data_IF_534927306451
#
_entry.id   IF_534927306451
#
_cell.length_a   1.000
_cell.length_b   1.000
_cell.length_c   1.000
_cell.angle_alpha   90.00
_cell.angle_beta   90.00
_cell.angle_gamma   90.00
#
_symmetry.space_group_name_H-M   'P 1'
#
loop_
_entity.id
_entity.type
_entity.pdbx_description
1 polymer ?
#
# COMPACT_ATOMS: atom_id res chain seq x y z
N UNK A 1 62.83 25.38 9.72
CA UNK A 1 61.36 25.42 10.02
C UNK A 1 60.39 26.26 9.36
N UNK A 2 59.96 25.94 8.34
CA UNK A 2 58.64 26.40 7.76
C UNK A 2 57.10 26.07 7.84
N UNK A 3 56.12 27.04 7.93
CA UNK A 3 54.64 26.61 8.45
C UNK A 3 54.27 25.98 7.04
N UNK A 4 53.08 24.69 7.61
CA UNK A 4 52.74 24.56 6.43
C UNK A 4 51.26 24.80 6.77
N UNK A 5 50.70 25.44 5.04
CA UNK A 5 49.39 25.95 4.76
C UNK A 5 48.50 25.39 5.30
N UNK A 6 47.17 25.96 6.13
CA UNK A 6 45.97 25.57 6.58
C UNK A 6 45.11 25.22 5.72
N UNK A 7 44.85 24.11 5.16
CA UNK A 7 44.22 23.30 3.93
C UNK A 7 42.37 23.54 4.55
N UNK A 8 41.52 24.70 4.43
CA UNK A 8 40.32 24.33 4.93
C UNK A 8 39.70 23.38 4.14
N UNK A 9 39.34 22.81 5.10
CA UNK A 9 38.15 21.45 3.79
C UNK A 9 37.01 21.92 4.31
N UNK A 10 36.55 22.44 3.31
CA UNK A 10 35.24 22.62 2.74
C UNK A 10 34.02 21.67 3.06
N UNK A 11 33.54 21.17 3.90
CA UNK A 11 32.82 19.90 3.63
C UNK A 11 31.53 20.88 3.01
N UNK A 12 31.36 21.15 1.96
CA UNK A 12 30.38 21.13 1.65
C UNK A 12 29.35 19.78 1.66
N UNK A 13 28.60 19.42 2.87
CA UNK A 13 27.73 18.65 2.21
C UNK A 13 26.72 18.98 1.72
N UNK A 14 26.91 18.15 0.72
CA UNK A 14 25.48 18.02 -0.58
C UNK A 14 25.05 17.29 0.51
N UNK A 15 23.48 17.85 0.71
CA UNK A 15 22.72 17.40 1.58
C UNK A 15 22.03 16.71 0.16
N UNK A 16 22.47 15.54 -0.63
CA UNK A 16 21.33 14.76 -1.59
C UNK A 16 20.37 14.97 -0.32
N UNK A 17 18.80 14.43 -0.54
CA UNK A 17 17.91 14.73 0.14
C UNK A 17 17.75 13.44 0.39
N UNK A 18 18.00 13.27 1.69
CA UNK A 18 17.95 11.84 2.59
C UNK A 18 16.66 10.95 2.34
N UNK A 19 16.40 10.01 1.47
CA UNK A 19 14.93 9.22 1.28
C UNK A 19 14.25 9.02 2.54
N UNK A 20 13.77 9.91 2.87
CA UNK A 20 13.65 9.97 4.05
C UNK A 20 12.60 8.48 4.80
N UNK A 21 13.32 8.24 5.66
CA UNK A 21 12.99 7.19 6.31
C UNK A 21 11.41 6.56 6.77
N UNK A 22 10.39 6.29 6.33
CA UNK A 22 8.94 6.59 6.89
C UNK A 22 8.57 5.94 8.04
N UNK A 23 7.29 6.57 8.67
CA UNK A 23 6.53 6.02 9.77
C UNK A 23 6.22 4.54 9.71
N UNK A 24 5.33 4.20 10.85
CA UNK A 24 4.89 2.62 10.45
C UNK A 24 3.45 3.15 9.36
N UNK A 25 3.32 2.03 8.36
CA UNK A 25 2.32 2.13 7.68
C UNK A 25 1.22 2.09 8.39
N UNK A 26 0.41 2.75 8.48
CA UNK A 26 -1.17 3.07 9.45
C UNK A 26 -1.92 2.03 8.38
N UNK A 27 -2.43 2.55 6.57
CA UNK A 27 -3.62 2.60 5.82
C UNK A 27 -3.18 1.87 4.90
N UNK A 28 -4.60 1.37 4.37
CA UNK A 28 -4.49 0.70 2.79
C UNK A 28 -5.61 2.16 2.47
N UNK A 29 -5.11 2.60 1.33
CA UNK A 29 -5.92 3.43 0.54
C UNK A 29 -6.62 2.95 -0.94
N UNK A 30 -7.54 2.96 -1.24
CA UNK A 30 -8.02 2.27 -2.50
C UNK A 30 -8.29 3.22 -3.40
N UNK A 31 -8.32 3.03 -4.49
CA UNK A 31 -8.26 4.41 -6.20
C UNK A 31 -8.79 3.34 -7.09
N UNK A 32 -9.21 4.06 -7.79
CA UNK A 32 -9.57 3.68 -9.43
C UNK A 32 -8.46 4.58 -10.10
N UNK A 33 -8.67 4.26 -11.77
CA UNK A 33 -8.03 5.06 -12.60
C UNK A 33 -8.70 6.59 -13.22
N UNK A 34 -9.98 6.68 -12.69
CA UNK A 34 -10.56 7.47 -12.99
C UNK A 34 -9.95 8.64 -11.76
N UNK A 35 -9.36 8.10 -10.98
CA UNK A 35 -9.11 9.65 -10.05
C UNK A 35 -7.54 10.03 -10.09
N UNK A 36 -7.33 11.27 -10.48
CA UNK A 36 -6.46 12.14 -11.06
C UNK A 36 -5.28 12.11 -10.10
N UNK A 37 -4.46 11.06 -9.73
CA UNK A 37 -3.64 11.54 -9.11
C UNK A 37 -2.39 10.23 -9.31
N UNK A 38 -1.19 10.63 -9.12
CA UNK A 38 0.09 9.68 -9.24
C UNK A 38 0.63 9.62 -7.79
N UNK A 39 1.79 8.02 -7.69
CA UNK A 39 2.44 7.57 -6.29
C UNK A 39 1.21 6.63 -5.59
N UNK A 40 0.63 5.74 -6.50
CA UNK A 40 0.55 4.57 -5.74
C UNK A 40 1.71 3.58 -5.33
N UNK A 41 1.58 2.16 -4.70
CA UNK A 41 2.57 1.32 -4.08
C UNK A 41 2.15 0.23 -5.24
N UNK A 42 0.55 0.17 -5.49
CA UNK A 42 0.36 -1.04 -6.22
C UNK A 42 -0.91 -1.24 -7.12
N UNK A 43 -1.17 -1.72 -8.24
CA UNK A 43 -2.33 -1.66 -9.45
C UNK A 43 -2.58 -2.81 -9.31
N UNK A 44 -4.11 -3.13 -9.56
CA UNK A 44 -4.31 -4.85 -9.58
C UNK A 44 -5.08 -4.27 -10.82
N UNK A 45 -5.05 -5.03 -12.07
CA UNK A 45 -5.37 -5.07 -13.30
C UNK A 45 -6.65 -6.01 -13.40
N UNK A 46 -7.73 -6.24 -14.53
CA UNK A 46 -8.72 -6.46 -14.25
C UNK A 46 -8.66 -8.04 -14.68
N UNK A 47 -8.13 -8.66 -14.90
CA UNK A 47 -7.63 -10.16 -15.07
C UNK A 47 -6.95 -10.27 -13.59
N UNK A 48 -6.29 -9.49 -12.87
CA UNK A 48 -6.04 -10.30 -11.12
C UNK A 48 -4.79 -9.55 -10.67
N UNK A 49 -4.02 -9.68 -12.07
CA UNK A 49 -2.50 -9.64 -11.83
C UNK A 49 -2.49 -8.21 -11.15
N UNK A 50 -1.24 -8.62 -10.29
CA UNK A 50 -0.59 -7.63 -9.31
C UNK A 50 0.77 -6.81 -9.38
N UNK A 51 0.55 -5.85 -9.53
CA UNK A 51 2.16 -4.72 -10.06
C UNK A 51 2.21 -3.73 -8.38
N UNK A 52 3.54 -4.50 -8.37
CA UNK A 52 4.24 -3.16 -7.37
C UNK A 52 4.52 -2.37 -8.20
N UNK A 53 4.39 -0.90 -7.73
CA UNK A 53 4.84 0.18 -8.49
C UNK A 53 5.51 1.23 -7.77
N UNK A 54 5.80 1.27 -6.28
CA UNK A 54 6.69 2.15 -5.76
C UNK A 54 7.05 0.94 -4.41
N UNK A 55 8.01 0.50 -3.94
CA UNK A 55 8.23 -0.27 -3.03
C UNK A 55 7.25 0.30 -1.63
N UNK A 56 7.13 -0.38 -0.54
CA UNK A 56 5.95 0.05 0.17
C UNK A 56 6.81 0.88 1.50
N UNK A 57 8.10 1.17 1.55
CA UNK A 57 8.75 1.88 2.16
C UNK A 57 8.93 3.18 1.14
N UNK A 58 8.86 3.51 -0.22
CA UNK A 58 9.07 4.92 -0.64
C UNK A 58 7.46 5.66 -0.17
N UNK A 59 7.76 6.94 -0.49
CA UNK A 59 6.83 7.97 -0.42
C UNK A 59 5.86 7.80 -0.86
N UNK A 60 4.70 7.42 -1.13
CA UNK A 60 3.52 7.58 -2.12
C UNK A 60 2.90 8.94 -1.52
N UNK A 61 1.61 8.90 -2.50
CA UNK A 61 1.09 9.96 -2.24
C UNK A 61 0.61 10.66 -0.62
N UNK A 62 0.16 9.54 0.18
CA UNK A 62 0.22 10.08 1.38
C UNK A 62 0.75 9.41 2.76
N UNK A 63 0.81 10.34 3.50
CA UNK A 63 2.03 9.74 4.69
C UNK A 63 1.71 8.60 5.18
N UNK A 64 2.52 7.91 5.93
CA UNK A 64 1.68 6.47 6.26
C UNK A 64 0.53 5.50 5.38
N UNK A 65 0.60 6.01 4.52
CA UNK A 65 -0.30 4.97 3.70
C UNK A 65 -0.12 4.35 2.41
N UNK A 66 -0.02 3.24 2.30
CA UNK A 66 -0.11 2.37 0.95
C UNK A 66 -1.58 2.49 -0.04
N UNK A 67 -1.27 3.30 -0.75
CA UNK A 67 -2.18 3.42 -2.42
C UNK A 67 -2.24 2.51 -2.91
N UNK A 68 -3.51 1.77 -3.50
CA UNK A 68 -3.57 0.54 -4.16
C UNK A 68 -4.50 1.33 -5.22
N UNK A 69 -4.42 0.66 -6.77
CA UNK A 69 -5.03 1.70 -7.69
C UNK A 69 -5.52 0.55 -8.36
N UNK A 70 -7.32 0.29 -8.79
CA UNK A 70 -7.81 -0.73 -9.46
C UNK A 70 -7.89 -0.79 -10.43
N UNK A 71 -7.56 -1.10 -11.78
CA UNK A 71 -7.78 -0.93 -13.52
C UNK A 71 -9.50 -0.86 -13.61
N UNK A 72 -9.81 0.49 -14.22
CA UNK A 72 -11.46 0.41 -14.53
C UNK A 72 -11.51 1.86 -14.01
N UNK A 73 -12.90 2.24 -14.46
CA UNK A 73 -13.81 3.25 -14.10
C UNK A 73 -15.06 2.54 -12.84
N UNK A 74 -14.48 2.57 -11.68
CA UNK A 74 -15.33 1.78 -10.67
C UNK A 74 -16.32 2.66 -10.23
N UNK A 75 -16.58 4.13 -11.11
CA UNK A 75 -18.15 5.20 -10.72
C UNK A 75 -19.35 3.89 -11.60
N UNK A 76 -18.73 3.20 -13.11
CA UNK A 76 -19.63 3.35 -13.73
C UNK A 76 -19.47 1.62 -13.83
N UNK A 77 -18.72 0.80 -13.30
CA UNK A 77 -18.60 -0.66 -13.57
C UNK A 77 -18.01 -1.38 -12.11
N UNK A 78 -18.40 -2.44 -11.91
CA UNK A 78 -18.20 -3.04 -10.09
C UNK A 78 -16.81 -3.77 -11.17
N UNK A 79 -15.69 -3.64 -10.08
CA UNK A 79 -14.86 -4.70 -10.16
C UNK A 79 -14.64 -5.96 -10.93
N UNK A 80 -13.85 -6.60 -11.35
CA UNK A 80 -13.95 -8.44 -11.77
C UNK A 80 -13.61 -9.10 -10.63
N UNK A 81 -13.93 -10.19 -10.65
CA UNK A 81 -14.14 -10.96 -9.58
C UNK A 81 -12.94 -11.45 -9.31
N UNK A 82 -12.31 -11.87 -10.07
CA UNK A 82 -10.32 -11.65 -10.43
C UNK A 82 -9.85 -10.83 -9.79
N UNK A 83 -10.13 -9.38 -10.11
CA UNK A 83 -9.25 -8.54 -9.23
C UNK A 83 -10.04 -8.01 -7.40
N UNK A 84 -10.92 -8.43 -7.48
CA UNK A 84 -11.47 -8.43 -5.86
C UNK A 84 -10.63 -9.31 -4.83
N UNK A 85 -10.72 -10.94 -5.85
CA UNK A 85 -9.78 -12.20 -5.18
C UNK A 85 -8.18 -11.58 -4.91
N UNK A 86 -8.02 -11.02 -5.90
CA UNK A 86 -6.35 -10.63 -6.08
C UNK A 86 -6.29 -9.11 -4.92
N UNK A 87 -6.80 -8.24 -4.55
CA UNK A 87 -6.98 -7.35 -3.87
C UNK A 87 -7.40 -7.83 -2.40
N UNK A 88 -7.63 -8.64 -2.03
CA UNK A 88 -8.26 -9.90 -0.32
C UNK A 88 -6.71 -10.18 -0.29
N UNK A 89 -6.08 -10.84 -1.51
CA UNK A 89 -5.10 -11.60 -1.48
C UNK A 89 -3.80 -10.20 -1.34
N UNK A 90 -3.91 -9.37 -1.87
CA UNK A 90 -2.84 -8.45 -1.14
C UNK A 90 -3.13 -7.70 0.02
N UNK A 91 -4.30 -7.32 0.35
CA UNK A 91 -4.54 -7.22 1.98
C UNK A 91 -4.29 -8.20 3.06
N UNK A 92 -4.09 -9.62 2.22
CA UNK A 92 -3.55 -10.19 3.75
C UNK A 92 -2.34 -9.99 3.52
N UNK A 93 -1.71 -9.93 2.51
CA UNK A 93 -0.18 -10.25 2.84
C UNK A 93 0.24 -8.44 3.12
N UNK A 94 -0.52 -8.04 3.09
CA UNK A 94 -0.14 -6.48 3.78
C UNK A 94 -0.55 -6.17 5.05
N UNK A 95 -1.22 -7.30 5.82
CA UNK A 95 -1.64 -7.24 7.14
C UNK A 95 -0.69 -8.13 7.99
N UNK A 96 0.01 -8.86 7.25
CA UNK A 96 0.37 -10.25 7.91
C UNK A 96 1.90 -9.24 7.88
N UNK A 97 2.69 -8.20 6.83
CA UNK A 97 3.91 -7.74 6.72
C UNK A 97 3.81 -6.36 7.95
N UNK A 98 2.29 -5.80 7.87
CA UNK A 98 2.02 -4.75 8.93
C UNK A 98 0.61 -4.91 10.11
N UNK A 99 1.25 -5.69 10.93
CA UNK A 99 -0.15 -6.44 11.31
C UNK A 99 -1.24 -4.80 12.46
N UNK A 100 -0.73 -3.64 12.33
CA UNK A 100 -1.48 -2.94 12.58
C UNK A 100 -2.17 -2.05 11.64
N UNK A 101 -1.91 -2.17 10.81
CA UNK A 101 -2.73 -1.76 9.11
C UNK A 101 -4.29 -1.48 9.08
N UNK A 102 -4.96 -1.05 9.28
CA UNK A 102 -6.35 -0.10 8.82
C UNK A 102 -6.65 -0.28 7.36
N UNK A 103 -7.41 -0.67 7.18
CA UNK A 103 -8.36 -0.32 5.69
C UNK A 103 -8.99 1.24 5.63
N UNK A 104 -8.81 1.76 5.07
CA UNK A 104 -9.45 3.24 4.83
C UNK A 104 -9.72 3.25 3.16
N UNK A 105 -11.04 4.06 3.05
CA UNK A 105 -11.20 4.95 1.54
C UNK A 105 -10.14 5.99 1.50
N UNK A 106 -9.83 6.59 0.21
CA UNK A 106 -9.65 8.11 0.19
C UNK A 106 -10.59 9.32 0.61
N UNK A 107 -11.89 8.50 0.56
CA UNK A 107 -13.15 9.47 0.85
C UNK A 107 -12.77 9.46 2.32
N UNK A 108 -12.25 8.97 2.97
CA UNK A 108 -12.10 8.44 4.55
C UNK A 108 -11.12 9.80 5.40
N UNK A 109 -10.26 10.27 4.71
CA UNK A 109 -9.38 10.76 5.31
C UNK A 109 -8.77 12.10 4.58
N UNK A 110 -9.72 11.95 3.48
CA UNK A 110 -9.75 13.71 3.57
C UNK A 110 -11.22 14.24 3.81
N UNK A 111 -11.90 14.99 4.81
CA UNK A 111 -13.03 15.84 4.89
C UNK A 111 -13.62 16.69 4.00
N UNK A 112 -12.14 16.83 2.85
CA UNK A 112 -12.96 18.65 2.15
C UNK A 112 -12.77 18.00 0.54
N UNK A 113 -12.56 16.93 0.45
CA UNK A 113 -12.26 17.06 -1.10
C UNK A 113 -13.61 15.83 -1.55
N UNK A 114 -14.48 16.48 -2.30
CA UNK A 114 -15.65 14.95 -3.05
C UNK A 114 -15.00 14.23 -4.24
N UNK A 115 -13.98 12.94 -3.14
CA UNK A 115 -13.57 12.11 -4.53
C UNK A 115 -14.82 11.33 -4.20
N UNK A 116 -15.11 10.29 -5.61
CA UNK A 116 -15.81 9.31 -5.62
C UNK A 116 -14.45 7.74 -5.33
N UNK A 117 -13.64 7.93 -5.16
CA UNK A 117 -12.40 6.98 -4.93
C UNK A 117 -12.92 6.02 -3.47
N UNK A 118 -13.04 4.67 -3.81
CA UNK A 118 -12.57 3.69 -4.69
C UNK A 118 -13.73 4.00 -5.77
N UNK A 119 -14.47 4.17 -5.98
CA UNK A 119 -15.85 4.36 -7.24
C UNK A 119 -16.79 3.73 -6.31
N UNK A 120 -18.08 4.79 -6.97
CA UNK A 120 -19.26 4.45 -6.71
C UNK A 120 -20.13 3.06 -6.63
N UNK A 121 -19.20 2.28 -7.51
CA UNK A 121 -19.80 1.06 -7.27
C UNK A 121 -18.62 0.14 -6.81
N UNK A 122 -18.02 0.53 -6.43
CA UNK A 122 -16.85 -0.47 -5.64
C UNK A 122 -17.46 -0.91 -4.53
N UNK A 123 -17.40 -2.61 -4.06
CA UNK A 123 -17.91 -2.86 -2.85
C UNK A 123 -17.00 -2.75 -1.70
N UNK A 124 -17.09 -1.48 -1.17
CA UNK A 124 -16.25 -0.93 0.13
C UNK A 124 -16.59 -1.57 1.53
N UNK A 125 -18.33 -1.89 1.54
CA UNK A 125 -19.09 -2.01 2.77
C UNK A 125 -18.20 -4.06 2.58
N UNK A 126 -18.41 -4.45 0.76
CA UNK A 126 -17.66 -6.09 1.61
C UNK A 126 -16.87 -6.53 1.86
N UNK A 127 -15.53 -5.34 1.41
CA UNK A 127 -14.26 -5.30 1.44
C UNK A 127 -13.84 -5.35 3.12
N UNK A 128 -14.76 -3.90 3.58
CA UNK A 128 -14.68 -3.65 4.84
C UNK A 128 -15.19 -4.69 5.88
N UNK A 129 -15.96 -5.09 5.71
CA UNK A 129 -16.33 -6.52 6.38
C UNK A 129 -15.92 -7.87 6.52
N UNK A 130 -15.48 -8.07 5.20
CA UNK A 130 -14.17 -9.00 5.20
C UNK A 130 -13.15 -9.01 5.81
N UNK A 131 -12.26 -7.27 5.66
CA UNK A 131 -11.05 -6.93 6.23
C UNK A 131 -11.32 -6.92 7.99
N UNK A 132 -12.26 -7.00 8.49
CA UNK A 132 -12.88 -7.10 9.89
C UNK A 132 -12.95 -8.21 10.45
N UNK A 133 -13.51 -9.20 9.73
CA UNK A 133 -14.28 -10.13 10.33
C UNK A 133 -13.58 -11.46 10.09
N UNK A 134 -12.82 -11.60 8.59
CA UNK A 134 -12.34 -12.66 7.62
C UNK A 134 -10.75 -12.94 8.01
N UNK A 135 -10.39 -11.57 8.27
CA UNK A 135 -8.63 -11.10 7.71
C UNK A 135 -8.15 -12.03 9.07
N UNK A 136 -8.58 -11.76 10.12
CA UNK A 136 -7.85 -12.22 11.34
C UNK A 136 -7.31 -13.94 11.44
N UNK A 137 -8.80 -14.71 11.22
CA UNK A 137 -8.50 -16.04 10.40
C UNK A 137 -7.90 -16.67 9.64
N UNK A 138 -7.98 -15.81 8.26
CA UNK A 138 -7.13 -15.93 7.12
C UNK A 138 -5.60 -15.58 7.57
N UNK A 139 -5.27 -14.32 8.25
CA UNK A 139 -3.93 -14.60 8.62
C UNK A 139 -3.30 -15.68 9.29
N UNK A 140 -4.34 -16.38 10.89
CA UNK A 140 -3.85 -17.65 11.15
C UNK A 140 -3.72 -18.81 10.47
N UNK A 141 -4.56 -19.01 9.45
CA UNK A 141 -4.79 -20.49 8.58
C UNK A 141 -3.47 -20.25 7.79
N UNK A 142 -2.94 -19.04 7.40
CA UNK A 142 -1.61 -18.95 6.41
C UNK A 142 -0.51 -19.12 6.97
N UNK A 143 -0.63 -17.94 8.48
CA UNK A 143 0.48 -18.64 9.29
C UNK A 143 0.64 -20.19 9.50
N UNK A 144 -0.14 -20.47 9.79
CA UNK A 144 -0.28 -22.19 10.08
C UNK A 144 0.31 -22.72 9.17
N UNK A 145 -0.47 -22.81 7.81
CA UNK A 145 0.24 -23.40 6.94
C UNK A 145 1.61 -23.20 6.24
N UNK A 146 2.32 -22.06 6.43
CA UNK A 146 3.87 -21.42 6.58
C UNK A 146 4.12 -22.41 7.55
N UNK A 147 4.41 -22.65 8.63
CA UNK A 147 4.82 -23.19 9.45
C UNK A 147 4.46 -25.02 9.19
N UNK A 148 3.45 -25.47 8.82
CA UNK A 148 3.18 -26.29 8.50
C UNK A 148 3.75 -26.75 7.35
N UNK A 149 4.53 -26.17 6.48
CA UNK A 149 5.01 -26.16 5.31
C UNK A 149 6.63 -26.39 5.54
N UNK A 150 7.11 -25.44 6.59
CA UNK A 150 8.16 -25.80 7.31
C UNK A 150 8.66 -27.17 7.46
N UNK A 151 7.61 -27.53 7.97
CA UNK A 151 8.04 -28.98 9.27
C UNK A 151 7.67 -29.91 8.18
N UNK A 152 6.98 -30.16 7.41
CA UNK A 152 6.86 -30.91 6.29
C UNK A 152 8.07 -31.83 5.36
N UNK A 153 9.15 -30.36 5.22
CA UNK A 153 10.26 -30.80 4.47
C UNK A 153 11.08 -31.44 5.06
N UNK A 154 11.25 -32.54 5.72
CA UNK A 154 12.07 -33.00 6.52
C UNK A 154 11.58 -34.94 5.86
#
# INVERSE_FOLDING_TARGET
MPAIPSMRISTRVDEEPRKGARGPVKFVLLHHEGCSRDGFHYRIDRDGSVRELLTPDSRGQHPASLGIVLRGNLDRERPAGRQLDALKELLLDLKLRYPDIGLGAHRQVRGDIKTSCPGKRFPMREIADWFDKELIRARDEKLEREVESQYTQH
#
